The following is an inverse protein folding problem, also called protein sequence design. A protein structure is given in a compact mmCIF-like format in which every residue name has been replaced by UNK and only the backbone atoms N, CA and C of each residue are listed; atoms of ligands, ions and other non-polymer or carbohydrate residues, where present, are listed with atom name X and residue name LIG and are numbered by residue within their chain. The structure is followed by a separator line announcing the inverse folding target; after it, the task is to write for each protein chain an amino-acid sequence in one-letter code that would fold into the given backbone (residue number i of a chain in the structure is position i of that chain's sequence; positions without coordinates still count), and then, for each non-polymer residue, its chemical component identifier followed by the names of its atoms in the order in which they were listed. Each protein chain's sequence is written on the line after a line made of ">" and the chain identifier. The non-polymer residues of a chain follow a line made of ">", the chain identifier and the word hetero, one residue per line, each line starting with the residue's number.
data_IF_393693573275
#
_entry.id   IF_393693573275
#
_cell.length_a   1.000
_cell.length_b   1.000
_cell.length_c   1.000
_cell.angle_alpha   90.00
_cell.angle_beta   90.00
_cell.angle_gamma   90.00
#
_symmetry.space_group_name_H-M   'P 1'
#
loop_
_entity.id
_entity.type
_entity.pdbx_description
1 polymer ?
#
# COMPACT_ATOMS: atom_id res chain seq x y z
N UNK A 1 -45.79 -16.93 35.54
CA UNK A 1 -46.82 -15.49 35.31
C UNK A 1 -46.09 -14.95 34.30
N UNK A 2 -46.15 -15.19 33.11
CA UNK A 2 -45.68 -14.37 31.86
C UNK A 2 -46.19 -13.04 32.00
N UNK A 3 -45.40 -11.83 32.21
CA UNK A 3 -46.21 -10.41 32.00
C UNK A 3 -45.43 -10.22 30.55
N UNK A 4 -46.36 -10.03 29.00
CA UNK A 4 -46.16 -9.51 27.95
C UNK A 4 -46.21 -8.48 27.83
N UNK A 5 -45.02 -7.94 27.54
CA UNK A 5 -44.92 -6.44 27.50
C UNK A 5 -45.10 -5.99 25.55
N UNK A 6 -45.91 -5.43 25.15
CA UNK A 6 -46.19 -5.63 23.60
C UNK A 6 -46.22 -4.03 23.67
N UNK A 7 -45.16 -3.70 22.36
CA UNK A 7 -44.30 -2.70 21.91
C UNK A 7 -45.71 -2.49 20.22
N UNK A 8 -45.88 -1.26 20.42
CA UNK A 8 -46.64 -0.91 19.59
C UNK A 8 -46.03 -0.42 18.37
N UNK A 9 -46.00 -0.73 17.23
CA UNK A 9 -45.48 -0.68 15.83
C UNK A 9 -46.20 0.66 15.65
N UNK A 10 -45.00 1.78 15.22
CA UNK A 10 -45.81 3.16 14.69
C UNK A 10 -44.86 3.44 14.00
N UNK A 11 -45.42 2.77 12.39
CA UNK A 11 -45.11 2.67 10.78
C UNK A 11 -45.30 4.24 10.08
N UNK A 12 -43.84 4.43 10.12
CA UNK A 12 -43.83 5.89 9.45
C UNK A 12 -43.27 5.53 8.30
N UNK A 13 -43.76 5.14 6.62
CA UNK A 13 -43.67 4.86 5.74
C UNK A 13 -43.09 6.46 5.08
N UNK A 14 -42.06 6.86 5.18
CA UNK A 14 -41.59 8.19 4.08
C UNK A 14 -40.87 7.21 2.97
N UNK A 15 -41.53 7.74 1.97
CA UNK A 15 -41.62 7.09 0.75
C UNK A 15 -40.50 8.14 -0.13
N UNK A 16 -39.29 8.03 -0.32
CA UNK A 16 -38.66 9.09 -1.32
C UNK A 16 -38.88 8.53 -2.79
N UNK A 17 -39.36 9.31 -3.54
CA UNK A 17 -39.54 9.44 -4.79
C UNK A 17 -37.81 9.70 -5.64
N UNK A 18 -37.28 8.89 -6.17
CA UNK A 18 -35.70 9.37 -6.50
C UNK A 18 -36.47 9.55 -8.49
N UNK A 19 -36.55 10.39 -8.65
CA UNK A 19 -36.96 11.63 -9.86
C UNK A 19 -35.31 11.00 -10.67
N UNK A 20 -35.37 10.12 -11.68
CA UNK A 20 -34.32 9.53 -12.47
C UNK A 20 -34.50 10.92 -13.77
N UNK A 21 -33.06 11.37 -14.58
CA UNK A 21 -33.09 12.17 -15.38
C UNK A 21 -31.81 11.42 -15.74
N UNK A 22 -32.41 10.48 -17.00
CA UNK A 22 -31.11 10.02 -17.71
C UNK A 22 -31.87 10.89 -19.06
N UNK A 23 -30.61 11.17 -19.77
CA UNK A 23 -30.25 10.96 -21.46
C UNK A 23 -30.90 11.95 -22.30
N UNK A 24 -30.79 13.06 -23.01
CA UNK A 24 -31.08 12.81 -24.26
C UNK A 24 -30.03 13.96 -24.89
N UNK A 25 -29.25 13.46 -26.14
CA UNK A 25 -28.08 14.43 -26.40
C UNK A 25 -29.03 14.51 -27.92
N UNK A 26 -29.44 15.94 -28.84
CA UNK A 26 -29.13 15.67 -30.16
C UNK A 26 -28.67 17.71 -30.45
N UNK A 27 -27.39 17.08 -31.00
CA UNK A 27 -27.53 18.44 -32.69
C UNK A 27 -27.10 19.87 -32.31
N UNK A 28 -25.83 20.22 -32.53
CA UNK A 28 -24.90 20.64 -33.70
C UNK A 28 -25.80 21.84 -33.99
N UNK A 29 -24.48 23.07 -34.61
CA UNK A 29 -23.50 23.21 -35.55
C UNK A 29 -23.07 24.28 -36.09
N UNK A 30 -21.53 23.99 -36.67
CA UNK A 30 -20.79 24.75 -37.31
C UNK A 30 -20.08 25.95 -36.67
N UNK A 31 -18.71 26.63 -36.72
CA UNK A 31 -18.51 26.18 -38.51
C UNK A 31 -16.76 25.69 -38.39
N UNK A 32 -16.57 25.37 -39.12
CA UNK A 32 -15.30 24.67 -39.72
C UNK A 32 -14.20 25.90 -40.51
N UNK A 33 -13.12 25.84 -40.12
CA UNK A 33 -11.93 26.18 -41.25
C UNK A 33 -10.63 25.49 -40.49
N UNK A 34 -9.94 24.45 -40.96
CA UNK A 34 -9.25 24.10 -41.89
C UNK A 34 -7.50 24.97 -41.90
N UNK A 35 -6.47 24.91 -41.98
CA UNK A 35 -5.57 23.50 -43.04
C UNK A 35 -4.45 23.03 -42.08
N UNK A 36 -3.78 22.12 -42.84
CA UNK A 36 -2.39 21.68 -42.60
C UNK A 36 -1.20 22.65 -43.16
N UNK A 37 -0.29 22.16 -42.59
CA UNK A 37 1.34 21.76 -43.24
C UNK A 37 2.39 21.20 -42.66
N UNK A 38 2.80 20.49 -42.28
CA UNK A 38 4.14 20.00 -43.51
C UNK A 38 5.74 20.49 -43.31
N UNK A 39 6.76 20.34 -42.93
CA UNK A 39 7.15 19.33 -43.15
C UNK A 39 8.42 19.21 -43.09
N UNK A 40 9.72 18.38 -42.38
CA UNK A 40 11.07 18.01 -42.94
C UNK A 40 12.04 18.16 -42.02
N UNK A 41 13.40 17.91 -42.04
CA UNK A 41 13.71 16.47 -42.49
C UNK A 41 15.56 16.52 -41.46
N UNK A 42 15.34 15.20 -41.91
CA UNK A 42 17.34 14.87 -41.90
C UNK A 42 17.49 14.39 -40.33
N UNK A 43 18.38 13.30 -40.29
CA UNK A 43 19.10 12.26 -40.72
C UNK A 43 20.51 12.70 -40.06
N UNK A 44 21.66 11.97 -39.64
CA UNK A 44 21.68 10.59 -40.02
C UNK A 44 22.61 9.67 -39.32
N UNK A 45 22.59 8.35 -38.57
CA UNK A 45 23.94 7.61 -38.67
C UNK A 45 25.17 7.98 -37.47
N UNK A 46 25.83 6.70 -37.19
CA UNK A 46 25.64 4.90 -36.94
C UNK A 46 27.00 4.45 -36.68
N UNK A 47 27.07 3.42 -36.19
CA UNK A 47 28.06 1.92 -36.22
C UNK A 47 28.43 2.10 -34.60
N UNK A 48 28.57 0.46 -35.16
CA UNK A 48 29.29 -0.51 -33.86
C UNK A 48 30.52 -1.00 -34.01
N UNK A 49 31.22 -1.54 -33.09
CA UNK A 49 32.27 -2.37 -33.02
C UNK A 49 32.33 -3.23 -31.44
N UNK A 50 31.77 -4.48 -31.86
CA UNK A 50 32.48 -5.35 -31.02
C UNK A 50 33.79 -5.19 -30.62
N UNK A 51 34.77 -5.71 -29.71
CA UNK A 51 35.76 -6.73 -29.54
C UNK A 51 36.27 -6.73 -28.17
N UNK A 52 37.14 -7.29 -27.07
CA UNK A 52 37.14 -8.64 -27.30
C UNK A 52 37.98 -8.71 -25.68
N UNK A 53 37.64 -9.98 -25.03
CA UNK A 53 38.02 -11.27 -24.60
C UNK A 53 39.53 -10.43 -23.57
N UNK A 54 39.57 -10.42 -22.65
CA UNK A 54 40.64 -10.98 -21.46
C UNK A 54 40.34 -12.30 -20.52
N UNK A 55 40.63 -13.07 -21.04
CA UNK A 55 40.67 -14.45 -20.20
C UNK A 55 41.56 -14.04 -18.73
N UNK A 56 41.07 -14.14 -17.93
CA UNK A 56 42.26 -14.71 -16.51
C UNK A 56 41.30 -15.89 -15.91
N UNK A 57 41.97 -16.91 -15.83
CA UNK A 57 41.89 -17.83 -15.50
C UNK A 57 42.11 -18.46 -13.96
N UNK A 58 41.14 -18.36 -12.55
CA UNK A 58 42.40 -18.89 -11.56
C UNK A 58 40.85 -19.87 -11.11
N UNK A 59 41.34 -21.16 -11.08
CA UNK A 59 41.06 -22.53 -10.42
C UNK A 59 41.00 -22.08 -8.87
N UNK A 60 39.77 -22.23 -7.99
CA UNK A 60 40.62 -22.21 -6.84
C UNK A 60 38.87 -22.92 -6.07
N UNK A 61 39.01 -24.21 -5.27
CA UNK A 61 38.22 -24.60 -4.71
C UNK A 61 36.66 -24.37 -4.70
N UNK A 62 35.94 -25.38 -5.29
CA UNK A 62 34.76 -25.98 -4.56
C UNK A 62 35.05 -25.53 -3.06
N UNK A 63 34.22 -25.07 -2.28
CA UNK A 63 33.87 -25.35 -1.17
C UNK A 63 32.30 -24.66 -0.86
N UNK A 64 31.78 -26.25 -0.83
CA UNK A 64 30.19 -26.16 -0.60
C UNK A 64 29.37 -25.63 0.62
N UNK A 65 30.28 -24.75 0.93
CA UNK A 65 29.10 -23.70 1.87
C UNK A 65 27.49 -24.04 1.86
N UNK A 66 26.65 -24.72 2.80
CA UNK A 66 25.45 -24.28 2.08
C UNK A 66 24.88 -22.72 2.06
N UNK A 67 24.56 -22.49 1.06
CA UNK A 67 24.01 -20.82 0.41
C UNK A 67 22.59 -21.32 1.50
N UNK A 68 22.66 -20.47 2.59
CA UNK A 68 21.16 -20.10 3.10
C UNK A 68 21.07 -19.03 2.27
N UNK A 69 20.15 -19.45 1.13
CA UNK A 69 19.81 -18.05 0.79
C UNK A 69 18.54 -17.21 1.09
N UNK A 70 19.53 -15.96 1.95
CA UNK A 70 19.25 -14.81 2.55
C UNK A 70 18.10 -13.63 1.79
N UNK A 71 17.23 -14.26 1.38
CA UNK A 71 15.95 -13.19 0.33
C UNK A 71 16.23 -12.38 0.52
N UNK A 72 17.28 -11.25 0.03
CA UNK A 72 17.86 -10.37 -0.01
C UNK A 72 16.63 -9.10 0.04
N UNK A 73 15.94 -8.65 1.59
CA UNK A 73 15.05 -8.05 1.92
C UNK A 73 15.38 -6.63 1.24
N UNK A 74 13.55 -7.15 0.28
CA UNK A 74 13.30 -5.53 -1.04
C UNK A 74 12.86 -5.06 0.43
N UNK A 75 13.27 -3.82 0.04
CA UNK A 75 12.67 -2.45 0.61
C UNK A 75 11.71 -2.28 0.09
N UNK A 76 10.40 -1.94 1.20
CA UNK A 76 8.97 -1.30 1.30
C UNK A 76 9.06 -0.53 0.06
N UNK A 77 8.01 -0.43 -0.79
CA UNK A 77 7.83 0.25 -2.12
C UNK A 77 6.15 0.75 -1.70
N UNK A 78 5.79 2.41 -1.56
CA UNK A 78 4.78 2.69 -0.79
C UNK A 78 4.12 2.62 -2.20
N UNK A 79 4.27 3.46 -3.83
CA UNK A 79 4.17 3.51 -5.01
C UNK A 79 3.21 2.08 -5.48
N UNK A 80 4.20 0.39 -5.08
CA UNK A 80 3.49 -0.64 -5.49
C UNK A 80 2.30 -1.04 -4.65
N UNK A 81 2.67 -0.37 -2.68
CA UNK A 81 1.46 -0.86 -2.01
C UNK A 81 0.19 0.23 -2.69
N UNK A 82 0.05 1.29 -2.60
CA UNK A 82 -1.14 2.27 -3.23
C UNK A 82 -1.70 1.70 -4.09
N UNK A 83 -0.97 1.15 -5.29
CA UNK A 83 -1.77 0.28 -6.40
C UNK A 83 -2.09 -1.48 -6.03
N UNK A 84 -2.06 -1.86 -4.50
CA UNK A 84 -2.65 -3.27 -4.33
C UNK A 84 -1.05 -4.23 -4.40
N UNK A 85 -0.37 -4.07 -5.11
CA UNK A 85 1.40 -4.55 -4.95
C UNK A 85 1.76 -4.81 -3.57
N UNK A 86 1.61 -6.06 -2.48
CA UNK A 86 1.87 -6.42 -1.53
C UNK A 86 3.33 -6.75 -1.16
N UNK A 87 4.38 -7.57 -2.80
CA UNK A 87 5.13 -8.19 -2.77
C UNK A 87 6.62 -7.57 -1.56
N UNK A 88 6.76 -6.05 -1.82
CA UNK A 88 7.66 -5.39 -0.75
C UNK A 88 7.64 -5.66 0.74
N UNK A 89 6.19 -6.23 0.91
CA UNK A 89 5.60 -6.50 2.57
C UNK A 89 5.71 -7.62 2.77
N UNK A 90 5.82 -8.14 2.29
CA UNK A 90 5.86 -9.94 2.49
C UNK A 90 6.53 -10.38 3.64
N UNK A 91 5.33 -11.47 4.45
CA UNK A 91 6.64 -11.60 5.44
C UNK A 91 5.55 -11.70 6.69
N UNK A 92 6.21 -11.68 7.97
CA UNK A 92 5.79 -11.35 8.88
C UNK A 92 6.09 -10.58 9.70
N UNK A 93 5.54 -9.50 10.72
CA UNK A 93 5.49 -8.65 11.31
C UNK A 93 5.13 -8.33 12.59
N UNK A 94 6.56 -8.12 13.57
CA UNK A 94 5.87 -8.06 14.78
C UNK A 94 6.47 -6.80 15.99
N UNK A 95 5.40 -6.47 16.55
CA UNK A 95 5.68 -5.16 17.79
C UNK A 95 6.34 -5.98 18.96
N UNK A 96 6.87 -5.03 20.05
CA UNK A 96 7.33 -5.65 21.23
C UNK A 96 6.81 -5.98 22.27
N UNK A 97 5.17 -6.17 22.15
CA UNK A 97 4.79 -7.10 22.99
C UNK A 97 4.20 -8.90 22.09
N UNK A 98 5.12 -8.82 21.02
CA UNK A 98 4.88 -10.55 20.82
C UNK A 98 3.72 -10.45 19.44
N UNK A 99 2.88 -9.33 19.10
CA UNK A 99 1.74 -9.49 18.31
C UNK A 99 1.89 -9.61 16.60
N UNK A 100 1.61 -10.06 15.91
CA UNK A 100 2.24 -10.40 14.83
C UNK A 100 1.09 -9.55 13.19
N UNK A 101 1.35 -8.87 11.93
CA UNK A 101 0.52 -9.16 11.26
C UNK A 101 1.60 -9.99 9.96
N UNK A 102 0.85 -10.59 9.42
CA UNK A 102 1.63 -11.42 8.35
C UNK A 102 0.91 -11.16 7.12
N UNK A 103 1.63 -11.00 6.01
CA UNK A 103 1.83 -10.34 4.48
C UNK A 103 1.92 -11.61 3.53
N UNK A 104 1.21 -11.80 2.30
CA UNK A 104 1.71 -12.32 1.23
C UNK A 104 1.71 -11.49 0.12
N UNK A 105 1.71 -11.87 -1.00
CA UNK A 105 1.13 -10.85 -2.29
C UNK A 105 0.14 -10.47 -2.45
N UNK A 106 -0.77 -10.90 -1.59
CA UNK A 106 -2.44 -10.23 -1.70
C UNK A 106 -2.64 -9.25 -0.94
N UNK A 107 -1.55 -9.20 0.43
CA UNK A 107 -1.64 -8.57 1.42
C UNK A 107 -1.77 -9.20 2.75
N UNK A 108 -2.55 -8.61 3.69
CA UNK A 108 -2.60 -9.29 4.90
C UNK A 108 -3.59 -10.34 5.02
N UNK A 109 -2.91 -11.28 5.64
CA UNK A 109 -3.17 -12.64 6.26
C UNK A 109 -3.85 -12.77 7.47
N UNK A 110 -4.92 -12.88 7.52
CA UNK A 110 -6.06 -13.31 8.59
C UNK A 110 -7.51 -13.75 8.92
N UNK A 111 -7.75 -14.25 9.58
CA UNK A 111 -9.17 -15.40 8.82
C UNK A 111 -10.31 -14.30 9.92
N UNK A 112 -9.22 -13.22 10.71
CA UNK A 112 -10.38 -12.23 11.22
C UNK A 112 -10.36 -10.85 10.79
N UNK A 113 -9.52 -10.58 10.21
CA UNK A 113 -8.99 -9.23 9.50
C UNK A 113 -8.57 -8.86 7.91
N UNK A 114 -9.20 -7.59 7.55
CA UNK A 114 -8.86 -7.48 6.49
C UNK A 114 -8.51 -6.22 6.15
N UNK A 115 -7.43 -6.16 5.49
CA UNK A 115 -7.03 -4.49 4.93
C UNK A 115 -7.58 -4.16 3.80
N UNK A 116 -8.12 -2.73 3.63
CA UNK A 116 -8.94 -2.58 2.60
C UNK A 116 -7.61 -1.01 1.52
N UNK A 117 -6.57 -2.04 1.62
CA UNK A 117 -5.88 -0.96 0.56
C UNK A 117 -5.43 -0.22 1.30
N UNK A 118 -4.31 0.52 0.54
CA UNK A 118 -3.62 1.45 0.66
C UNK A 118 -3.27 2.68 -0.27
N UNK A 119 -3.47 4.01 0.16
CA UNK A 119 -2.83 5.04 -0.42
C UNK A 119 -1.96 6.09 0.27
N UNK A 120 -1.17 6.64 -0.56
CA UNK A 120 -0.35 7.66 -0.53
C UNK A 120 -0.76 8.45 0.64
N UNK A 121 0.37 8.85 1.89
CA UNK A 121 0.22 10.14 2.80
C UNK A 121 1.46 11.10 2.25
N UNK A 122 1.17 12.32 2.69
CA UNK A 122 2.03 13.39 2.67
C UNK A 122 3.38 13.24 3.72
N UNK A 123 3.33 11.88 4.28
CA UNK A 123 4.45 11.49 5.61
C UNK A 123 5.43 10.97 4.63
N UNK A 124 5.13 10.47 3.76
CA UNK A 124 6.18 9.63 2.72
C UNK A 124 6.36 8.19 2.75
N UNK A 125 5.00 7.77 2.80
CA UNK A 125 4.53 6.41 3.34
C UNK A 125 2.80 6.15 2.90
N UNK A 126 2.75 4.93 3.10
CA UNK A 126 1.32 4.51 2.74
C UNK A 126 0.34 4.22 3.79
N UNK A 127 -0.88 4.64 4.03
CA UNK A 127 -1.56 3.90 5.10
C UNK A 127 -3.10 3.15 4.52
N UNK A 128 -3.78 2.82 5.31
CA UNK A 128 -4.85 1.79 5.28
C UNK A 128 -5.82 1.53 6.58
N UNK A 129 -7.15 1.39 6.06
CA UNK A 129 -8.22 0.79 7.13
C UNK A 129 -7.85 -0.78 7.21
N UNK A 130 -7.88 -1.51 8.25
CA UNK A 130 -7.82 -2.58 8.60
C UNK A 130 -8.95 -3.01 9.62
N UNK A 131 -10.25 -3.98 8.89
CA UNK A 131 -11.33 -3.85 9.59
C UNK A 131 -11.37 -5.27 9.68
N UNK A 132 -12.53 -5.52 11.09
CA UNK A 132 -12.80 -6.79 11.22
C UNK A 132 -11.98 -7.25 13.07
N UNK A 133 -11.88 -8.38 14.05
CA UNK A 133 -11.47 -8.65 14.88
C UNK A 133 -12.73 -8.42 15.88
N UNK A 134 -12.36 -8.84 16.75
CA UNK A 134 -13.03 -8.72 18.25
C UNK A 134 -13.42 -7.62 18.85
N UNK A 135 -12.11 -6.71 19.03
CA UNK A 135 -11.78 -5.43 19.00
C UNK A 135 -12.44 -4.64 18.20
N UNK A 136 -12.60 -4.84 16.87
CA UNK A 136 -12.79 -4.05 15.70
C UNK A 136 -11.25 -3.66 15.02
N UNK A 137 -11.53 -2.73 14.19
CA UNK A 137 -10.48 -2.52 13.52
C UNK A 137 -8.89 -1.48 13.31
N UNK A 138 -8.48 -1.15 12.83
CA UNK A 138 -7.27 -0.03 13.21
C UNK A 138 -6.86 0.07 11.78
N UNK A 139 -6.15 1.30 12.09
CA UNK A 139 -5.52 1.98 10.99
C UNK A 139 -3.82 1.26 10.71
N UNK A 140 -3.18 0.96 9.56
CA UNK A 140 -2.05 0.60 9.23
C UNK A 140 -0.80 1.29 8.48
N UNK A 141 -0.28 1.57 9.24
CA UNK A 141 0.87 2.36 8.42
C UNK A 141 1.85 1.75 7.92
N UNK A 142 2.23 1.87 6.51
CA UNK A 142 3.47 1.28 5.95
C UNK A 142 4.58 2.19 5.86
N UNK A 143 5.71 2.16 6.55
CA UNK A 143 6.63 3.67 6.85
C UNK A 143 7.86 2.61 5.89
N UNK A 144 8.66 3.18 5.06
CA UNK A 144 10.03 2.75 4.48
C UNK A 144 10.84 3.00 5.51
N UNK A 145 12.01 2.75 5.36
CA UNK A 145 13.43 2.72 6.03
C UNK A 145 14.07 4.62 5.35
N UNK A 146 14.18 5.24 6.35
CA UNK A 146 14.80 6.47 6.32
C UNK A 146 13.75 7.32 6.20
N UNK A 147 12.29 7.04 5.72
CA UNK A 147 11.33 7.92 6.80
C UNK A 147 11.24 8.31 8.63
N UNK A 148 11.56 9.93 8.54
CA UNK A 148 11.74 10.22 10.06
C UNK A 148 10.29 10.48 10.14
N UNK A 149 9.14 9.94 11.50
CA UNK A 149 8.26 10.99 11.24
C UNK A 149 8.08 11.75 12.48
N UNK A 150 7.50 13.08 12.46
CA UNK A 150 7.60 14.09 12.92
C UNK A 150 6.66 13.79 14.32
N UNK A 151 7.27 14.68 15.53
CA UNK A 151 7.16 14.59 16.62
C UNK A 151 5.74 15.38 16.63
N UNK A 152 4.78 15.17 17.04
CA UNK A 152 4.02 16.01 17.97
C UNK A 152 3.50 15.75 19.27
N UNK A 153 2.30 16.47 19.50
CA UNK A 153 1.92 16.42 21.19
C UNK A 153 1.56 14.90 21.88
N UNK A 154 0.77 13.74 20.81
CA UNK A 154 0.41 13.05 21.14
C UNK A 154 0.92 11.96 20.61
N UNK A 155 2.10 12.08 19.57
CA UNK A 155 2.90 11.46 19.23
C UNK A 155 4.26 11.43 19.13
N UNK A 156 5.29 10.49 19.27
CA UNK A 156 6.33 10.39 19.41
C UNK A 156 7.51 9.39 18.32
N UNK A 157 8.18 9.75 17.49
CA UNK A 157 8.73 8.81 16.71
C UNK A 157 9.75 8.10 17.59
N UNK A 158 9.48 7.21 17.94
CA UNK A 158 10.19 6.32 18.99
C UNK A 158 11.29 5.34 18.39
N UNK A 159 11.04 4.82 16.77
CA UNK A 159 11.16 3.65 15.97
C UNK A 159 12.50 3.90 15.30
N UNK A 160 12.51 2.66 14.85
CA UNK A 160 14.19 2.39 14.68
C UNK A 160 14.05 2.81 12.97
N UNK A 161 14.33 4.24 12.94
CA UNK A 161 13.97 4.62 11.35
C UNK A 161 14.86 3.74 10.59
N UNK A 162 16.29 3.34 10.67
CA UNK A 162 17.24 2.25 9.90
C UNK A 162 16.47 1.43 9.01
N UNK A 163 15.36 1.04 9.50
CA UNK A 163 14.28 -0.52 9.06
C UNK A 163 13.05 0.11 8.74
N UNK A 164 12.51 -0.75 7.56
CA UNK A 164 10.91 -0.51 7.49
C UNK A 164 10.19 -0.81 8.72
N UNK A 165 8.92 -0.32 8.75
CA UNK A 165 8.51 -0.47 9.66
C UNK A 165 7.01 -0.66 9.18
N UNK A 166 6.20 -1.29 10.34
CA UNK A 166 4.57 -0.74 10.27
C UNK A 166 4.25 0.11 11.46
N UNK A 167 3.01 0.56 10.96
CA UNK A 167 2.72 1.12 12.44
C UNK A 167 1.36 0.76 12.27
N UNK A 168 0.17 0.61 13.59
CA UNK A 168 -0.68 0.22 13.98
C UNK A 168 -1.30 1.42 14.98
N UNK A 169 -2.34 2.12 14.57
CA UNK A 169 -3.56 2.88 15.26
C UNK A 169 -4.47 3.10 15.40
N UNK A 170 -5.21 3.65 16.77
CA UNK A 170 -6.58 3.99 16.38
C UNK A 170 -6.69 5.31 16.33
N UNK A 171 -8.05 5.49 15.72
CA UNK A 171 -8.38 6.63 15.36
C UNK A 171 -8.98 6.91 13.56
N UNK A 172 -9.04 7.98 13.29
CA UNK A 172 -9.09 8.18 11.92
C UNK A 172 -8.20 8.58 10.91
N UNK A 173 -7.15 9.60 11.72
CA UNK A 173 -5.59 9.56 11.29
C UNK A 173 -4.37 9.41 11.58
N UNK A 174 -3.56 8.98 10.58
CA UNK A 174 -2.03 8.61 11.19
C UNK A 174 -1.44 9.30 12.04
N UNK A 175 -1.14 8.73 13.22
CA UNK A 175 0.08 9.79 13.90
C UNK A 175 -0.84 10.99 14.35
N UNK A 176 -2.02 10.81 15.45
CA UNK A 176 -2.94 11.91 15.84
C UNK A 176 -2.53 11.27 17.54
N UNK A 177 -2.61 9.84 17.73
CA UNK A 177 -2.44 9.50 18.96
C UNK A 177 -1.10 8.37 19.24
N UNK A 178 -0.65 7.95 19.69
CA UNK A 178 0.38 6.77 20.13
C UNK A 178 -0.28 5.43 19.43
N UNK A 179 1.21 4.91 18.78
CA UNK A 179 0.43 3.60 17.89
C UNK A 179 1.83 2.45 18.30
N UNK A 180 1.17 1.36 17.80
CA UNK A 180 2.77 0.66 17.69
C UNK A 180 3.29 -0.17 16.70
N UNK A 181 5.05 -0.07 16.63
CA UNK A 181 5.51 0.01 15.76
C UNK A 181 5.66 -1.50 15.45
N UNK A 182 6.14 -2.16 14.43
CA UNK A 182 6.25 -3.41 13.85
C UNK A 182 7.52 -3.73 12.90
N UNK A 183 7.74 -4.82 13.23
CA UNK A 183 9.23 -4.69 12.61
C UNK A 183 8.98 -6.22 12.20
N UNK A 184 9.97 -6.14 10.78
CA UNK A 184 10.04 -7.90 9.98
C UNK A 184 10.90 -8.45 10.47
N UNK A 185 10.20 -10.02 10.77
CA UNK A 185 11.21 -10.97 11.90
C UNK A 185 11.92 -11.59 10.74
N UNK A 186 13.15 -11.39 11.27
CA UNK A 186 14.50 -12.14 10.26
C UNK A 186 14.64 -13.34 10.78
N UNK A 187 14.05 -14.28 9.99
CA UNK A 187 14.72 -15.92 10.10
C UNK A 187 16.31 -16.73 9.98
#
# INVERSE_FOLDING_TARGET
>A
MKQKIVYPLLCCLALSTLAACSSKSVNSTQTSSSTTQESSQVASSQSVAESSSSATSSQSSAEVSPEKTQEEKKAMDISALANGDYSSVKGTWQNAAGHQLVFNDKGLVSDSYELYGASLTDYGTASGGVYGGETGGFLLEFIPKGVKLANKENFQDSSDASQDRLWTGVGMNSFDEQGQFYYRVTN
#
